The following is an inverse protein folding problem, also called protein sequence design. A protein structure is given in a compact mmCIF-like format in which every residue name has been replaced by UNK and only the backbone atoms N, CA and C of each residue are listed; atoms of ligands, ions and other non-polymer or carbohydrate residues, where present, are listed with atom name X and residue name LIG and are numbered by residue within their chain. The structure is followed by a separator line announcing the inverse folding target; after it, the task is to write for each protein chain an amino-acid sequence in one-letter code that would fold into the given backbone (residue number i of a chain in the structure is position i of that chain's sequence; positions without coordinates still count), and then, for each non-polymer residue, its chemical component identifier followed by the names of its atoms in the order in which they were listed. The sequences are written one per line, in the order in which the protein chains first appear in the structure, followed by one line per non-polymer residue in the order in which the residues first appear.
data_IF_652334262361
#
_entry.id   IF_652334262361
#
_cell.length_a   1.000
_cell.length_b   1.000
_cell.length_c   1.000
_cell.angle_alpha   90.00
_cell.angle_beta   90.00
_cell.angle_gamma   90.00
#
_symmetry.space_group_name_H-M   'P 1'
#
loop_
_entity.id
_entity.type
_entity.pdbx_description
1 polymer ?
#
# COMPACT_ATOMS: atom_id res chain seq x y z
N UNK A 1 23.81 6.35 -1.34
CA UNK A 1 22.86 5.23 -0.57
C UNK A 1 22.55 4.03 -1.71
N UNK A 2 22.20 4.18 -3.17
CA UNK A 2 22.27 3.03 -4.00
C UNK A 2 22.99 1.95 -3.77
N UNK A 3 22.25 0.68 -3.40
CA UNK A 3 22.96 -0.57 -3.26
C UNK A 3 23.41 -0.92 -1.79
N UNK A 4 22.94 0.06 -0.96
CA UNK A 4 22.73 -0.02 0.25
C UNK A 4 22.26 -0.92 1.13
N UNK A 5 20.83 -1.56 0.61
CA UNK A 5 19.81 -2.08 0.61
C UNK A 5 18.86 -0.98 1.50
N UNK A 6 18.90 -0.10 1.24
CA UNK A 6 17.85 1.15 1.83
C UNK A 6 16.79 1.77 0.83
N UNK A 7 15.77 1.85 1.48
CA UNK A 7 14.68 2.25 0.81
C UNK A 7 14.23 3.69 1.70
N UNK A 8 13.83 5.00 0.80
CA UNK A 8 13.35 6.65 1.40
C UNK A 8 12.15 6.83 0.96
N UNK A 9 11.18 7.32 2.11
CA UNK A 9 9.61 7.65 1.36
C UNK A 9 9.71 8.73 1.89
N UNK A 10 8.47 9.48 1.18
CA UNK A 10 8.20 10.93 2.39
C UNK A 10 7.29 10.81 2.55
N UNK A 11 7.37 11.43 4.05
CA UNK A 11 6.48 10.86 5.36
C UNK A 11 5.79 12.21 5.85
N UNK A 12 4.82 12.52 5.92
CA UNK A 12 3.70 13.50 5.95
C UNK A 12 4.67 15.05 5.04
N UNK A 13 4.51 16.19 6.20
CA UNK A 13 5.02 17.67 5.48
C UNK A 13 6.42 17.96 5.81
N UNK A 14 7.12 16.90 6.73
CA UNK A 14 8.23 17.72 7.23
C UNK A 14 9.10 16.43 7.50
N UNK A 15 9.37 15.03 7.29
CA UNK A 15 10.10 13.59 7.43
C UNK A 15 9.87 13.22 6.20
N UNK A 16 10.68 12.20 6.10
CA UNK A 16 10.73 11.09 5.46
C UNK A 16 11.59 10.13 6.50
N UNK A 17 11.18 8.89 5.58
CA UNK A 17 11.15 7.55 6.59
C UNK A 17 12.80 6.72 5.75
N UNK A 18 13.50 6.12 6.47
CA UNK A 18 14.42 5.26 5.74
C UNK A 18 14.36 3.75 6.45
N UNK A 19 14.56 2.86 5.92
CA UNK A 19 14.20 2.06 6.15
C UNK A 19 14.88 0.48 5.27
N UNK A 20 14.98 -0.44 5.58
CA UNK A 20 15.66 -1.67 4.62
C UNK A 20 14.28 -1.84 3.51
N UNK A 21 15.79 -2.53 2.35
CA UNK A 21 14.12 -2.79 0.72
C UNK A 21 13.75 -3.81 1.19
N UNK A 22 12.27 -3.34 0.78
CA UNK A 22 11.24 -4.58 1.42
C UNK A 22 10.73 -4.61 2.94
N UNK A 23 11.11 -3.20 3.50
CA UNK A 23 10.54 -2.73 4.63
C UNK A 23 9.22 -2.04 4.25
N UNK A 24 8.75 -1.19 3.34
CA UNK A 24 7.53 -0.67 2.91
C UNK A 24 6.17 -1.87 3.68
N UNK A 25 4.92 -1.00 3.04
CA UNK A 25 3.98 -1.59 3.62
C UNK A 25 3.49 -3.12 3.26
N UNK A 26 4.37 -3.39 1.70
CA UNK A 26 4.22 -4.99 1.45
C UNK A 26 4.90 -5.39 2.52
N UNK A 27 5.50 -5.57 3.24
CA UNK A 27 5.68 -6.40 4.39
C UNK A 27 4.56 -7.23 5.42
N UNK A 28 3.57 -6.51 5.64
CA UNK A 28 2.47 -7.03 6.11
C UNK A 28 2.10 -8.02 5.02
N UNK A 29 2.00 -8.19 3.78
CA UNK A 29 1.80 -9.19 2.99
C UNK A 29 1.80 -10.49 3.05
N UNK A 30 3.54 -10.54 3.84
CA UNK A 30 4.19 -11.35 4.21
C UNK A 30 3.61 -12.25 5.71
N UNK A 31 2.55 -12.15 6.38
CA UNK A 31 2.10 -11.84 7.41
C UNK A 31 0.24 -12.61 7.02
N UNK A 32 -0.23 -11.39 6.24
CA UNK A 32 -1.71 -12.38 5.91
C UNK A 32 -1.47 -13.31 5.26
N UNK A 33 -0.57 -13.48 3.71
CA UNK A 33 -0.58 -14.63 3.00
C UNK A 33 -1.12 -15.88 3.54
N UNK A 34 -0.58 -15.99 5.15
CA UNK A 34 -0.70 -17.37 5.67
C UNK A 34 -2.23 -17.31 6.19
N UNK A 35 -3.19 -16.50 6.27
CA UNK A 35 -4.11 -16.16 6.33
C UNK A 35 -5.44 -17.01 5.14
N UNK A 36 -4.86 -17.48 3.79
CA UNK A 36 -4.90 -17.84 2.90
C UNK A 36 -6.42 -17.50 2.20
N UNK A 37 -6.25 -15.94 2.26
CA UNK A 37 -7.23 -15.02 1.67
C UNK A 37 -7.46 -15.45 0.29
N UNK A 38 -8.33 -15.34 -0.37
CA UNK A 38 -9.37 -15.68 -2.07
C UNK A 38 -8.40 -14.44 -2.67
N UNK A 39 -8.57 -12.98 -1.88
CA UNK A 39 -8.68 -11.89 -2.35
C UNK A 39 -8.06 -10.78 -1.29
N UNK A 40 -6.96 -10.05 -1.45
CA UNK A 40 -6.87 -8.96 -0.77
C UNK A 40 -6.97 -7.62 -1.36
N UNK A 41 -7.96 -6.97 -0.63
CA UNK A 41 -8.13 -5.48 -1.89
C UNK A 41 -7.35 -4.23 -0.35
N UNK A 42 -6.23 -4.14 -1.41
CA UNK A 42 -5.79 -2.39 -0.65
C UNK A 42 -6.42 -1.01 -0.88
N UNK A 43 -6.58 -0.35 -0.29
CA UNK A 43 -7.05 0.83 -0.38
C UNK A 43 -5.98 1.91 -0.15
N UNK A 44 -5.68 2.92 -0.75
CA UNK A 44 -4.56 4.12 -0.80
C UNK A 44 -4.67 5.06 -1.81
N UNK A 45 -4.18 6.09 -1.10
CA UNK A 45 -3.78 7.46 -1.21
C UNK A 45 -2.96 8.08 -1.90
N UNK A 46 -1.56 7.43 -1.84
CA UNK A 46 -0.47 7.99 -2.52
C UNK A 46 0.18 6.59 -2.59
N UNK A 47 -0.37 6.19 -3.93
CA UNK A 47 -0.22 4.82 -5.03
C UNK A 47 0.44 5.29 -6.01
N UNK A 48 0.84 6.45 -6.59
CA UNK A 48 2.07 6.63 -7.39
C UNK A 48 3.23 6.66 -7.08
N UNK A 49 4.11 6.67 -8.17
CA UNK A 49 5.50 6.33 -7.87
C UNK A 49 6.12 7.31 -7.04
N UNK A 50 7.04 7.17 -6.23
CA UNK A 50 7.17 7.95 -4.77
C UNK A 50 6.02 7.96 -3.56
N UNK A 51 4.86 7.94 -3.49
CA UNK A 51 4.09 7.63 -2.64
C UNK A 51 4.36 6.34 -1.62
N UNK A 52 4.05 6.40 -0.74
CA UNK A 52 4.22 5.21 0.21
C UNK A 52 3.42 4.22 0.38
N UNK A 53 2.00 4.48 -0.28
CA UNK A 53 1.37 3.06 -1.01
C UNK A 53 1.59 2.53 -1.93
N UNK A 54 2.83 2.90 -2.99
CA UNK A 54 2.96 2.45 -4.49
C UNK A 54 3.03 1.21 -4.21
N UNK A 55 3.97 0.55 -3.87
CA UNK A 55 4.77 -0.46 -2.99
C UNK A 55 3.84 -1.56 -3.03
N UNK A 56 2.65 -1.58 -2.32
CA UNK A 56 1.75 -2.49 -1.75
C UNK A 56 0.52 -2.71 -3.07
N UNK A 57 0.43 -1.08 -3.00
CA UNK A 57 -0.68 -1.32 -4.41
C UNK A 57 -0.50 -1.72 -5.38
N UNK A 58 1.12 -1.81 -5.55
CA UNK A 58 1.59 -2.61 -6.99
C UNK A 58 1.67 -3.50 -7.07
N UNK A 59 1.80 -4.38 -5.53
CA UNK A 59 2.30 -5.83 -5.10
C UNK A 59 0.98 -6.78 -5.81
N UNK A 60 1.46 -8.30 -6.39
CA UNK A 60 0.15 -8.57 -7.53
C UNK A 60 -0.39 -9.75 -6.47
N UNK A 61 -0.30 -9.59 -4.89
CA UNK A 61 -0.45 -10.36 -3.91
C UNK A 61 -2.01 -9.52 -4.13
N UNK A 62 -2.27 -8.28 -4.28
CA UNK A 62 -3.14 -7.37 -3.93
C UNK A 62 -4.29 -7.07 -4.92
N UNK A 63 -5.59 -6.32 -4.84
CA UNK A 63 -6.07 -5.40 -6.15
C UNK A 63 -6.25 -4.41 -5.20
N UNK A 64 -5.35 -3.22 -5.83
CA UNK A 64 -5.13 -2.35 -5.59
C UNK A 64 -6.72 -0.92 -6.08
N UNK A 65 -7.16 -0.03 -4.64
CA UNK A 65 -7.98 0.86 -4.63
C UNK A 65 -7.78 2.04 -4.93
N UNK A 66 -7.08 3.22 -6.02
CA UNK A 66 -7.14 4.27 -5.14
C UNK A 66 -7.56 5.34 -4.85
N UNK A 67 -7.52 5.90 -4.01
CA UNK A 67 -8.62 6.68 -3.58
C UNK A 67 -7.99 8.39 -2.85
N UNK A 68 -9.21 9.16 -2.85
CA UNK A 68 -9.06 10.31 -2.60
C UNK A 68 -9.35 10.61 -1.01
N UNK A 69 -9.67 10.31 -0.15
CA UNK A 69 -10.95 11.01 0.56
C UNK A 69 -11.50 9.64 1.14
N UNK A 70 -11.72 9.24 2.32
CA UNK A 70 -12.76 8.28 3.19
C UNK A 70 -13.47 8.25 2.43
N UNK A 71 -14.72 9.31 2.22
CA UNK A 71 -15.97 8.86 1.51
C UNK A 71 -15.53 8.09 0.18
N UNK A 72 -14.67 8.28 -0.94
CA UNK A 72 -14.22 7.95 -1.84
C UNK A 72 -14.25 6.24 -1.44
N UNK A 73 -13.07 5.68 -0.41
CA UNK A 73 -13.09 4.39 -0.25
C UNK A 73 -14.28 3.76 0.38
N UNK A 74 -15.13 4.34 1.46
CA UNK A 74 -16.31 3.99 1.41
C UNK A 74 -17.42 3.57 0.23
N UNK A 75 -17.10 4.86 -0.94
CA UNK A 75 -17.83 4.32 -2.28
C UNK A 75 -17.75 2.69 -3.20
N UNK A 76 -16.62 2.84 -3.07
CA UNK A 76 -15.51 1.41 -3.38
C UNK A 76 -16.03 0.18 -2.42
N UNK A 77 -16.35 0.51 -1.55
CA UNK A 77 -16.54 -0.65 0.20
C UNK A 77 -18.13 -0.84 -0.79
N UNK A 78 -18.98 -0.40 -0.92
CA UNK A 78 -20.56 -0.42 -1.00
C UNK A 78 -20.37 -1.05 -2.59
N UNK A 79 -19.68 -0.26 -3.18
CA UNK A 79 -19.57 -1.14 -4.56
C UNK A 79 -19.15 -2.65 -4.71
N UNK A 80 -18.08 -2.50 -4.27
CA UNK A 80 -17.57 -4.06 -4.23
C UNK A 80 -18.03 -4.86 -3.41
N UNK A 81 -18.98 -5.07 -2.46
CA UNK A 81 -19.04 -5.38 -1.40
C UNK A 81 -20.82 -6.14 -1.03
N UNK A 82 -21.61 -4.58 -1.23
CA UNK A 82 -22.82 -4.95 -1.18
C UNK A 82 -23.67 -4.67 -2.41
N UNK A 83 -23.28 -4.46 -3.70
CA UNK A 83 -24.18 -4.49 -4.96
C UNK A 83 -24.39 -5.76 -5.28
#
# INVERSE_FOLDING_TARGET
FKGKGLSFSIGGQISFDVFPDGWDKRYCLGIVEKDHYSTIHFFGDKTKPGGNDYEIFSDPRTVGHEVSCPEDTRRLCEQLFFC
#
